data_IF_527029139850
#
_entry.id   IF_527029139850
#
_cell.length_a   1.000
_cell.length_b   1.000
_cell.length_c   1.000
_cell.angle_alpha   90.00
_cell.angle_beta   90.00
_cell.angle_gamma   90.00
#
_symmetry.space_group_name_H-M   'P 1'
#
loop_
_entity.id
_entity.type
_entity.pdbx_description
1 polymer ?
#
# COMPACT_ATOMS: atom_id res chain seq x y z
N UNK A 1 -9.92 -10.53 3.52
CA UNK A 1 -11.28 -10.64 3.56
C UNK A 1 -11.96 -10.30 4.99
N UNK A 2 -13.72 -10.64 5.22
CA UNK A 2 -13.90 -9.83 6.43
C UNK A 2 -12.61 -10.42 7.45
N UNK A 3 -12.11 -9.74 8.91
CA UNK A 3 -11.91 -10.05 10.04
C UNK A 3 -12.41 -11.12 10.79
N UNK A 4 -13.43 -11.06 10.89
CA UNK A 4 -14.09 -12.08 11.74
C UNK A 4 -15.77 -12.63 10.87
N UNK A 5 -16.06 -13.83 10.99
CA UNK A 5 -17.11 -14.70 10.19
C UNK A 5 -18.45 -13.95 10.02
N UNK A 6 -19.02 -13.78 9.02
CA UNK A 6 -20.44 -12.51 8.82
C UNK A 6 -21.46 -13.58 9.09
N UNK A 7 -22.40 -12.68 10.12
CA UNK A 7 -23.47 -13.80 10.13
C UNK A 7 -24.01 -14.40 8.84
N UNK A 8 -24.77 -15.66 9.14
CA UNK A 8 -25.61 -16.10 8.00
C UNK A 8 -26.21 -15.13 7.33
N UNK A 9 -27.27 -14.33 7.59
CA UNK A 9 -28.12 -13.75 7.39
C UNK A 9 -27.76 -12.68 6.21
N UNK A 10 -26.30 -12.30 6.21
CA UNK A 10 -25.93 -11.75 5.22
C UNK A 10 -25.74 -12.42 3.86
N UNK A 11 -25.05 -13.88 3.90
CA UNK A 11 -25.21 -14.23 2.89
C UNK A 11 -26.64 -15.27 2.72
N UNK A 12 -27.87 -15.38 3.35
CA UNK A 12 -28.77 -15.39 2.89
C UNK A 12 -29.19 -14.32 1.86
N UNK A 13 -29.11 -13.48 1.95
CA UNK A 13 -29.30 -11.77 1.67
C UNK A 13 -28.82 -11.92 -0.30
N UNK A 14 -27.82 -12.41 -0.77
CA UNK A 14 -27.20 -12.48 -1.48
C UNK A 14 -27.10 -13.66 -2.11
N UNK A 15 -28.37 -14.50 -1.90
CA UNK A 15 -28.15 -16.05 -3.00
C UNK A 15 -28.83 -15.89 -3.95
N UNK A 16 -29.21 -14.62 -4.61
CA UNK A 16 -29.32 -14.26 -5.98
C UNK A 16 -28.61 -13.36 -6.80
N UNK A 17 -26.99 -13.70 -5.96
CA UNK A 17 -25.94 -13.22 -6.62
C UNK A 17 -24.99 -13.73 -7.39
N UNK A 18 -24.12 -13.78 -8.27
CA UNK A 18 -22.74 -14.06 -8.81
C UNK A 18 -21.95 -13.97 -8.17
N UNK A 19 -21.77 -13.56 -6.54
CA UNK A 19 -20.35 -12.97 -5.80
C UNK A 19 -18.98 -13.25 -6.41
N UNK A 20 -18.40 -12.30 -6.40
CA UNK A 20 -17.11 -12.27 -7.02
C UNK A 20 -16.12 -13.66 -6.33
N UNK A 21 -16.66 -13.11 -5.18
CA UNK A 21 -15.79 -14.18 -4.32
C UNK A 21 -17.21 -14.90 -3.33
N UNK A 22 -17.41 -16.43 -3.85
CA UNK A 22 -17.97 -17.44 -2.91
C UNK A 22 -17.83 -17.55 -1.50
N UNK A 23 -16.87 -17.17 -0.94
CA UNK A 23 -16.24 -17.63 0.49
C UNK A 23 -16.52 -15.78 1.22
N UNK A 24 -17.16 -14.96 0.82
CA UNK A 24 -16.48 -13.44 0.92
C UNK A 24 -16.94 -13.12 2.62
N UNK A 25 -17.65 -14.25 2.97
CA UNK A 25 -18.44 -14.27 4.41
C UNK A 25 -17.18 -15.06 5.73
N UNK A 26 -16.20 -15.88 5.21
CA UNK A 26 -15.41 -16.90 5.93
C UNK A 26 -13.95 -15.78 6.37
N UNK A 27 -13.81 -15.62 7.20
CA UNK A 27 -12.07 -14.91 7.50
C UNK A 27 -11.27 -15.28 6.76
N UNK A 28 -10.42 -14.45 5.64
CA UNK A 28 -9.35 -15.32 4.94
C UNK A 28 -8.08 -13.79 4.72
N UNK A 29 -6.67 -13.94 4.46
CA UNK A 29 -5.99 -13.38 4.14
C UNK A 29 -6.39 -12.38 3.12
N UNK A 30 -5.84 -10.93 2.75
CA UNK A 30 -5.88 -10.68 1.26
C UNK A 30 -5.25 -10.90 0.63
N UNK A 31 -6.35 -11.41 -0.63
CA UNK A 31 -5.45 -12.32 -1.63
C UNK A 31 -5.17 -11.33 -3.13
N UNK A 32 -5.69 -10.52 -3.05
CA UNK A 32 -5.34 -9.59 -4.46
C UNK A 32 -5.75 -8.21 -3.96
N UNK A 33 -4.07 -7.43 -4.26
CA UNK A 33 -4.80 -5.55 -4.30
C UNK A 33 -4.88 -5.24 -5.82
N UNK A 34 -5.83 -4.09 -6.14
CA UNK A 34 -6.35 -3.82 -7.23
C UNK A 34 -5.83 -2.18 -7.57
N UNK A 35 -4.74 -1.74 -8.35
CA UNK A 35 -4.41 -0.47 -8.46
C UNK A 35 -5.21 0.08 -8.76
N UNK A 36 -4.62 1.84 -8.63
CA UNK A 36 -5.33 2.86 -8.75
C UNK A 36 -6.10 3.19 -10.42
N UNK A 37 -4.86 2.63 -11.01
CA UNK A 37 -4.64 2.68 -12.63
C UNK A 37 -5.94 1.13 -13.21
N UNK A 38 -6.39 0.69 -12.94
CA UNK A 38 -6.91 -0.56 -13.14
C UNK A 38 -8.96 -0.43 -12.30
N UNK A 39 -8.62 0.49 -11.11
CA UNK A 39 -9.75 0.67 -10.28
C UNK A 39 -10.96 1.40 -11.23
N UNK A 40 -11.25 2.38 -11.80
CA UNK A 40 -12.38 3.25 -12.34
C UNK A 40 -12.53 1.58 -13.74
N UNK A 41 -11.82 0.58 -14.06
CA UNK A 41 -12.29 -0.25 -15.42
C UNK A 41 -12.86 -1.73 -14.35
N UNK A 42 -12.70 -1.94 -12.83
CA UNK A 42 -13.64 -2.72 -12.13
C UNK A 42 -15.08 -3.16 -12.13
N UNK A 43 -15.37 -1.34 -11.89
CA UNK A 43 -16.62 -1.75 -11.49
C UNK A 43 -17.62 -1.47 -12.91
N UNK A 44 -19.28 -1.88 -12.70
CA UNK A 44 -20.04 -1.74 -13.78
C UNK A 44 -21.10 -0.94 -13.25
N UNK A 45 -21.70 -0.32 -14.23
CA UNK A 45 -22.76 0.48 -13.63
C UNK A 45 -24.08 0.06 -13.15
N UNK A 46 -23.92 -1.20 -12.13
CA UNK A 46 -25.23 -1.57 -11.01
C UNK A 46 -24.35 -1.62 -9.53
N UNK A 47 -25.37 -1.35 -9.15
CA UNK A 47 -25.36 -1.13 -7.37
C UNK A 47 -26.80 -1.18 -6.67
N UNK A 48 -26.78 -2.12 -5.88
CA UNK A 48 -27.84 -2.41 -4.92
C UNK A 48 -27.81 -1.85 -3.55
N UNK A 49 -28.57 -1.86 -2.53
CA UNK A 49 -28.54 -1.97 -1.00
C UNK A 49 -29.24 -3.01 -0.87
N UNK A 50 -28.68 -3.92 0.28
CA UNK A 50 -29.58 -5.12 0.41
C UNK A 50 -30.09 -4.74 1.90
N UNK A 51 -30.35 -3.15 2.13
CA UNK A 51 -31.77 -2.89 3.53
C UNK A 51 -30.93 -2.85 4.25
N UNK A 52 -31.29 -1.77 5.27
CA UNK A 52 -30.83 -0.93 6.87
C UNK A 52 -30.09 -2.14 7.57
N UNK A 53 -28.82 -1.51 7.69
CA UNK A 53 -27.90 -2.88 8.58
C UNK A 53 -27.43 -3.68 7.73
N UNK A 54 -27.19 -3.56 6.55
CA UNK A 54 -26.68 -4.39 5.50
C UNK A 54 -25.96 -4.05 4.78
N UNK A 55 -24.57 -4.28 3.97
CA UNK A 55 -23.86 -3.78 3.14
C UNK A 55 -24.43 -3.44 1.85
N UNK A 56 -24.04 -2.70 1.13
CA UNK A 56 -24.23 -2.65 -0.30
C UNK A 56 -23.57 -3.49 -1.26
N UNK A 57 -24.35 -3.92 -2.76
CA UNK A 57 -23.15 -4.85 -3.35
C UNK A 57 -23.31 -4.08 -4.76
N UNK A 58 -21.89 -4.00 -5.04
CA UNK A 58 -21.35 -3.57 -6.59
C UNK A 58 -21.22 -4.36 -7.35
N UNK A 59 -21.73 -4.68 -8.62
CA UNK A 59 -21.28 -4.92 -9.73
C UNK A 59 -19.68 -4.67 -10.12
N UNK A 60 -19.20 -5.99 -10.65
CA UNK A 60 -17.48 -5.40 -10.79
C UNK A 60 -17.24 -6.63 -12.48
N UNK A 61 -16.71 -6.58 -12.29
CA UNK A 61 -16.18 -7.59 -13.61
C UNK A 61 -15.90 -8.93 -13.13
N UNK A 62 -15.51 -9.25 -11.73
CA UNK A 62 -14.91 -10.35 -11.20
C UNK A 62 -16.50 -10.78 -10.68
N UNK A 63 -17.52 -10.10 -10.32
CA UNK A 63 -18.88 -10.53 -9.53
C UNK A 63 -19.46 -9.30 -8.96
N UNK A 64 -20.36 -9.98 -8.13
CA UNK A 64 -20.81 -8.69 -7.13
C UNK A 64 -19.85 -8.64 -6.01
N UNK A 65 -19.78 -6.99 -5.65
CA UNK A 65 -18.84 -7.16 -4.42
C UNK A 65 -19.84 -6.26 -3.26
N UNK A 66 -19.47 -6.97 -2.23
CA UNK A 66 -20.67 -6.02 -1.11
C UNK A 66 -19.54 -4.98 -0.40
N UNK A 67 -19.63 -4.21 -0.06
CA UNK A 67 -18.96 -2.65 0.29
C UNK A 67 -20.13 -2.72 1.62
N UNK A 68 -19.35 -2.01 2.75
CA UNK A 68 -19.85 -1.03 3.89
C UNK A 68 -20.14 -2.32 5.03
N UNK A 69 -20.69 -1.71 6.40
CA UNK A 69 -20.77 -2.15 7.26
C UNK A 69 -22.22 -3.15 7.43
N UNK A 70 -21.60 -4.73 8.23
CA UNK A 70 -22.66 -5.18 8.93
C UNK A 70 -22.96 -5.08 10.13
N UNK A 71 -24.37 -4.50 10.44
CA UNK A 71 -24.55 -4.15 12.11
C UNK A 71 -24.95 -5.58 12.48
N UNK A 72 -24.63 -6.06 13.66
CA UNK A 72 -24.47 -7.63 14.11
C UNK A 72 -25.88 -7.03 15.46
N UNK A 73 -25.38 -6.01 15.91
CA UNK A 73 -26.71 -5.09 16.83
C UNK A 73 -26.90 -3.83 16.94
N UNK A 74 -28.38 -3.42 16.68
CA UNK A 74 -28.28 -1.98 17.68
C UNK A 74 -27.64 -1.45 18.53
N UNK A 75 -27.25 -0.66 18.38
CA UNK A 75 -26.15 0.11 19.52
C UNK A 75 -25.11 -1.02 20.77
N UNK A 76 -24.12 -1.64 19.89
CA UNK A 76 -22.43 -1.62 20.70
C UNK A 76 -22.47 0.09 20.22
N UNK A 77 -22.18 0.60 21.58
CA UNK A 77 -21.83 2.15 21.69
C UNK A 77 -20.31 1.68 20.85
N UNK A 78 -20.00 3.29 20.08
CA UNK A 78 -18.46 3.44 19.31
C UNK A 78 -17.65 2.79 19.68
N UNK A 79 -16.77 1.67 19.10
CA UNK A 79 -15.65 0.90 19.86
C UNK A 79 -14.49 1.65 19.37
N UNK A 80 -14.25 2.79 19.76
CA UNK A 80 -12.64 3.20 19.27
C UNK A 80 -11.35 2.27 19.98
N UNK A 81 -11.04 1.78 18.61
CA UNK A 81 -9.61 1.50 18.88
C UNK A 81 -8.76 2.42 19.43
N UNK A 82 -7.94 2.92 20.49
CA UNK A 82 -6.91 3.14 20.31
C UNK A 82 -5.87 2.77 19.67
N UNK A 83 -5.80 2.77 18.94
CA UNK A 83 -4.24 2.31 18.28
C UNK A 83 -3.11 3.11 18.69
N UNK A 84 -2.12 3.13 19.57
CA UNK A 84 -0.80 3.78 20.26
C UNK A 84 0.04 3.02 19.80
N UNK A 85 0.60 3.65 18.14
CA UNK A 85 1.79 3.31 17.34
C UNK A 85 2.83 3.09 18.68
N UNK A 86 3.39 2.35 19.24
CA UNK A 86 4.72 2.30 19.70
C UNK A 86 6.00 2.67 19.23
N UNK A 87 5.86 2.60 17.94
CA UNK A 87 6.55 3.56 16.99
C UNK A 87 6.27 4.66 16.56
N UNK A 88 6.92 5.17 16.55
CA UNK A 88 6.68 6.66 15.70
C UNK A 88 6.19 6.11 14.54
N UNK A 89 5.19 7.07 13.62
CA UNK A 89 5.00 6.84 12.05
C UNK A 89 6.23 7.12 11.25
N UNK A 90 6.58 7.95 11.78
CA UNK A 90 8.14 7.84 10.39
C UNK A 90 8.63 6.67 10.95
N UNK A 91 9.19 5.80 11.90
CA UNK A 91 9.69 5.01 11.85
C UNK A 91 9.37 3.51 11.17
N UNK A 92 7.77 3.30 10.86
CA UNK A 92 7.60 2.15 10.43
C UNK A 92 7.29 3.01 8.74
N UNK A 93 7.40 3.97 8.13
CA UNK A 93 8.02 4.71 7.13
C UNK A 93 9.47 3.93 6.68
N UNK A 94 10.35 4.60 7.42
CA UNK A 94 11.74 4.52 6.98
C UNK A 94 11.86 2.69 6.83
N UNK A 95 11.13 2.10 8.12
CA UNK A 95 11.61 0.79 7.46
C UNK A 95 10.76 0.33 6.55
N UNK A 96 9.92 0.65 6.21
CA UNK A 96 9.02 -0.08 4.78
C UNK A 96 10.01 0.67 3.47
N UNK A 97 10.52 1.78 3.24
CA UNK A 97 11.56 2.02 2.24
C UNK A 97 12.52 1.63 2.33
N UNK A 98 13.13 1.14 3.26
CA UNK A 98 14.62 0.82 3.50
C UNK A 98 14.42 -1.28 3.09
N UNK A 99 13.31 -1.40 2.77
CA UNK A 99 12.91 -2.79 2.58
C UNK A 99 12.74 -3.02 1.28
N UNK A 100 12.23 -1.67 0.46
CA UNK A 100 11.80 -1.62 -0.91
C UNK A 100 13.12 -1.31 -1.75
N UNK A 101 13.92 -0.51 -0.89
CA UNK A 101 15.12 0.42 -1.45
C UNK A 101 15.91 -0.67 -1.97
N UNK A 102 16.33 -0.89 -3.77
CA UNK A 102 17.46 -1.75 -4.12
C UNK A 102 18.84 -1.21 -3.77
N UNK A 103 19.93 -2.12 -4.05
CA UNK A 103 21.36 -1.72 -3.88
C UNK A 103 21.55 -0.79 -4.60
N UNK A 104 22.03 0.31 -3.89
CA UNK A 104 22.79 1.53 -4.55
C UNK A 104 23.59 1.17 -5.92
N UNK A 105 23.20 2.33 -6.54
CA UNK A 105 23.73 1.32 -7.89
C UNK A 105 25.80 1.85 -7.56
N UNK A 106 26.30 0.86 -7.93
CA UNK A 106 27.98 0.89 -7.80
C UNK A 106 28.31 3.11 -8.12
N UNK A 107 29.29 3.44 -7.78
CA UNK A 107 29.60 4.96 -8.07
C UNK A 107 29.67 5.06 -9.02
N UNK A 108 30.62 3.97 -10.01
CA UNK A 108 30.80 4.55 -11.38
C UNK A 108 29.46 4.29 -12.34
N UNK A 109 27.93 3.79 -12.01
CA UNK A 109 27.15 4.07 -12.69
C UNK A 109 26.55 5.42 -11.87
N UNK A 110 26.93 5.75 -11.31
CA UNK A 110 26.04 7.39 -11.04
C UNK A 110 26.65 8.43 -11.30
N UNK A 111 25.45 9.49 -11.60
CA UNK A 111 26.34 10.82 -11.73
C UNK A 111 26.83 11.55 -10.58
N UNK A 112 26.30 11.72 -9.72
CA UNK A 112 27.39 12.09 -8.31
C UNK A 112 28.57 11.34 -7.97
N UNK A 113 28.59 9.84 -7.96
CA UNK A 113 29.93 9.32 -7.83
C UNK A 113 30.94 9.31 -9.49
N UNK A 114 30.37 9.91 -10.71
CA UNK A 114 31.61 10.64 -11.67
C UNK A 114 31.44 12.01 -10.43
N UNK A 115 30.96 13.04 -10.50
CA UNK A 115 31.34 13.89 -10.23
C UNK A 115 32.02 13.81 -8.67
N UNK A 116 32.30 12.84 -7.66
CA UNK A 116 33.27 12.48 -6.81
C UNK A 116 34.59 12.19 -7.26
N UNK A 117 34.60 11.29 -8.52
CA UNK A 117 35.88 10.99 -9.11
C UNK A 117 36.43 12.01 -9.55
N UNK A 118 35.88 13.07 -10.65
CA UNK A 118 36.25 14.23 -10.73
C UNK A 118 37.33 15.35 -10.02
N UNK A 119 35.97 15.79 -8.41
CA UNK A 119 36.42 16.10 -7.73
C UNK A 119 37.62 15.76 -7.48
N UNK A 120 37.89 14.26 -6.80
CA UNK A 120 38.87 14.06 -6.45
C UNK A 120 40.13 13.83 -7.49
N UNK A 121 40.26 13.69 -8.48
CA UNK A 121 41.04 13.67 -9.49
C UNK A 121 41.95 15.43 -9.64
N UNK A 122 40.80 16.36 -9.81
CA UNK A 122 41.12 17.61 -9.85
C UNK A 122 41.75 18.42 -8.52
N UNK A 123 41.49 17.80 -7.12
CA UNK A 123 42.06 17.90 -5.89
C UNK A 123 43.60 17.47 -6.12
N UNK A 124 43.67 16.19 -6.44
CA UNK A 124 45.20 15.86 -6.41
C UNK A 124 45.86 16.27 -7.85
N UNK A 125 45.57 17.03 -8.17
CA UNK A 125 46.27 17.46 -9.68
C UNK A 125 46.78 18.78 -9.06
N UNK A 126 45.98 19.58 -8.07
CA UNK A 126 46.74 20.66 -7.52
C UNK A 126 47.60 20.70 -6.09
N UNK A 127 47.19 19.54 -5.67
CA UNK A 127 48.31 19.49 -4.67
C UNK A 127 49.53 18.90 -5.00
N UNK A 128 49.90 18.40 -6.37
CA UNK A 128 51.06 18.17 -6.92
C UNK A 128 51.50 19.34 -7.83
N UNK A 129 51.19 20.75 -7.59
CA UNK A 129 51.90 22.60 -8.11
C UNK A 129 52.00 23.02 -6.94
N UNK A 130 53.54 22.11 -6.54
CA UNK A 130 53.91 22.86 -5.57
C UNK A 130 55.09 23.51 -6.49
N UNK A 131 55.39 25.14 -6.50
CA UNK A 131 56.29 25.73 -7.34
C UNK A 131 57.54 25.81 -6.76
N UNK A 132 58.54 25.06 -7.68
CA UNK A 132 60.16 25.01 -7.25
C UNK A 132 60.41 26.05 -6.67
N UNK A 133 61.18 26.47 -5.86
CA UNK A 133 61.53 27.59 -4.73
C UNK A 133 62.94 28.23 -5.98
N UNK A 134 62.92 29.47 -6.54
CA UNK A 134 64.11 29.51 -7.27
C UNK A 134 64.83 30.26 -5.80
N UNK A 135 66.24 29.01 -6.30
CA UNK A 135 67.48 29.67 -5.33
C UNK A 135 68.39 30.73 -6.60
N UNK A 136 68.55 31.62 -6.21
CA UNK A 136 69.60 32.22 -7.18
C UNK A 136 69.61 33.77 -6.89
#
# INVERSE_FOLDING_TARGET
MPARQLPVQVRAKCSHLMLADPSFDEPAPVEMLIGADIFPQVWKNKCSSLGPGFPSVYSSVFGWVLIGPVQEHPDIGAQSMLVSLVSSMESIIERFWKAEEPEAAPPQFTEDGLCEELLNSDMRKDQAHQPSTYDG
#
